data_IF_776936532683
#
_entry.id   IF_776936532683
#
_cell.length_a   1.000
_cell.length_b   1.000
_cell.length_c   1.000
_cell.angle_alpha   90.00
_cell.angle_beta   90.00
_cell.angle_gamma   90.00
#
_symmetry.space_group_name_H-M   'P 1'
#
loop_
_entity.id
_entity.type
_entity.pdbx_description
1 polymer ?
#
# COMPACT_ATOMS: atom_id res chain seq x y z
N UNK A 1 21.21 1.50 14.17
CA UNK A 1 19.86 0.89 13.00
C UNK A 1 19.89 2.03 11.87
N UNK A 2 20.22 1.45 10.58
CA UNK A 2 20.01 2.40 9.21
C UNK A 2 18.79 1.83 8.71
N UNK A 3 17.54 2.78 8.59
CA UNK A 3 16.77 2.56 7.69
C UNK A 3 16.86 3.17 6.12
N UNK A 4 16.12 2.60 5.41
CA UNK A 4 16.17 2.93 4.11
C UNK A 4 17.72 2.80 3.49
N UNK A 5 18.79 1.93 3.88
CA UNK A 5 19.53 1.38 3.31
C UNK A 5 19.87 1.46 1.93
N UNK A 6 19.03 0.72 0.31
CA UNK A 6 18.57 0.95 -0.51
C UNK A 6 18.98 2.24 -0.91
N UNK A 7 18.50 3.45 -0.50
CA UNK A 7 18.94 4.79 -1.16
C UNK A 7 20.36 5.13 -0.90
N UNK A 8 21.48 4.54 -0.24
CA UNK A 8 22.29 5.08 0.02
C UNK A 8 23.69 4.51 -1.24
N UNK A 9 23.98 5.35 -1.40
CA UNK A 9 25.04 5.31 -2.74
C UNK A 9 25.75 4.36 -2.64
N UNK A 10 26.51 3.36 -3.60
CA UNK A 10 27.17 2.64 -3.81
C UNK A 10 28.64 2.81 -2.71
N UNK A 11 29.10 4.14 -3.04
CA UNK A 11 30.65 4.32 -2.14
C UNK A 11 30.11 4.58 -0.41
N UNK A 12 29.48 5.08 -0.67
CA UNK A 12 28.80 5.37 1.14
C UNK A 12 28.74 3.39 1.58
N UNK A 13 27.95 3.05 1.18
CA UNK A 13 27.68 1.50 1.22
C UNK A 13 29.38 1.00 1.59
N UNK A 14 30.22 1.32 0.31
CA UNK A 14 31.28 0.58 0.15
C UNK A 14 32.05 0.91 1.56
N UNK A 15 31.95 2.47 1.99
CA UNK A 15 32.51 2.82 3.26
C UNK A 15 32.16 2.09 4.55
N UNK A 16 30.75 1.76 4.57
CA UNK A 16 29.83 1.43 5.57
C UNK A 16 30.80 -0.15 6.17
N UNK A 17 30.55 -0.84 4.93
CA UNK A 17 30.80 -1.98 4.67
C UNK A 17 32.43 -2.07 5.58
N UNK A 18 33.34 -1.37 5.51
CA UNK A 18 34.43 -1.12 6.14
C UNK A 18 34.28 -0.80 7.77
N UNK A 19 33.60 -0.35 8.04
CA UNK A 19 33.46 0.30 9.18
C UNK A 19 32.07 -1.35 9.60
N UNK A 20 31.08 -2.25 9.20
CA UNK A 20 30.57 -3.18 9.77
C UNK A 20 31.65 -4.20 9.92
N UNK A 21 33.19 -4.25 9.02
CA UNK A 21 33.67 -5.26 9.06
C UNK A 21 34.54 -4.69 10.38
N UNK A 22 35.19 -3.46 11.01
CA UNK A 22 36.33 -2.81 11.84
C UNK A 22 35.51 -3.09 12.71
N UNK A 23 33.67 -3.21 13.58
CA UNK A 23 33.33 -2.86 14.45
C UNK A 23 32.64 -4.26 14.89
N UNK A 24 32.78 -5.27 14.37
CA UNK A 24 31.56 -5.87 14.49
C UNK A 24 31.60 -6.84 15.73
N UNK A 25 33.10 -7.15 16.48
CA UNK A 25 33.20 -7.65 17.81
C UNK A 25 32.04 -6.67 18.54
N UNK A 26 32.26 -5.38 18.79
CA UNK A 26 31.43 -4.25 19.50
C UNK A 26 30.26 -4.06 19.31
N UNK A 27 29.70 -4.18 18.01
CA UNK A 27 28.25 -3.67 17.34
C UNK A 27 27.82 -3.78 16.98
N UNK A 28 26.64 -4.15 17.12
CA UNK A 28 25.26 -4.76 15.78
C UNK A 28 24.88 -3.87 15.34
N UNK A 29 24.64 -4.24 13.68
CA UNK A 29 24.52 -3.24 12.74
C UNK A 29 23.16 -3.87 12.07
N UNK A 30 22.14 -3.41 12.20
CA UNK A 30 20.78 -3.66 11.44
C UNK A 30 20.47 -2.59 10.36
N UNK A 31 19.98 -2.94 9.20
CA UNK A 31 20.25 -2.44 7.80
C UNK A 31 18.24 -2.97 7.36
N UNK A 32 17.82 -1.77 7.59
CA UNK A 32 16.41 -2.08 6.70
C UNK A 32 16.19 -1.45 5.28
N UNK A 33 15.65 -1.91 3.97
CA UNK A 33 15.79 -1.69 2.94
C UNK A 33 14.73 -2.34 2.00
N UNK A 34 14.12 -1.84 0.89
CA UNK A 34 12.97 -2.37 0.62
C UNK A 34 13.31 -3.13 -0.95
N UNK A 35 14.59 -3.07 -1.57
CA UNK A 35 14.80 -3.38 -2.55
C UNK A 35 16.62 -4.17 -2.42
N UNK A 36 16.38 -5.57 -1.53
CA UNK A 36 17.95 -5.84 -1.43
C UNK A 36 19.03 -6.11 -2.91
N UNK A 37 18.37 -6.01 -4.26
CA UNK A 37 18.90 -5.60 -5.27
C UNK A 37 20.14 -4.61 -5.04
N UNK A 38 19.98 -3.54 -4.80
CA UNK A 38 20.30 -1.82 -4.54
C UNK A 38 21.51 -2.25 -3.17
N UNK A 39 21.58 -2.78 -2.40
CA UNK A 39 22.28 -3.94 -1.43
C UNK A 39 23.59 -4.13 -2.01
N UNK A 40 24.69 -3.57 -1.52
CA UNK A 40 25.89 -4.47 -2.74
C UNK A 40 26.37 -5.68 -1.64
N UNK A 41 26.70 -6.79 -3.11
CA UNK A 41 27.08 -8.05 -2.30
C UNK A 41 27.74 -8.40 -0.99
N UNK A 42 28.69 -7.56 -1.25
CA UNK A 42 29.53 -7.49 0.44
C UNK A 42 28.75 -7.44 1.54
N UNK A 43 28.22 -6.32 1.79
CA UNK A 43 27.13 -5.60 2.87
C UNK A 43 26.45 -7.05 3.13
N UNK A 44 25.50 -7.50 2.02
CA UNK A 44 24.82 -8.72 2.15
C UNK A 44 25.21 -10.10 2.69
N UNK A 45 26.49 -10.06 2.25
CA UNK A 45 27.63 -11.47 3.05
C UNK A 45 28.13 -11.18 4.50
N UNK A 46 27.75 -9.94 5.36
CA UNK A 46 28.08 -9.69 6.13
C UNK A 46 26.47 -9.52 7.23
N UNK A 47 25.68 -9.88 6.54
CA UNK A 47 24.70 -9.90 7.21
C UNK A 47 24.06 -11.39 7.13
N UNK A 48 22.82 -11.70 8.45
CA UNK A 48 21.52 -12.74 8.45
C UNK A 48 20.29 -11.42 7.75
N UNK A 49 19.76 -12.32 6.69
CA UNK A 49 19.44 -11.50 5.73
C UNK A 49 17.34 -12.40 6.25
N UNK A 50 16.80 -11.36 6.98
CA UNK A 50 15.34 -11.48 7.11
C UNK A 50 14.58 -10.90 6.19
N UNK A 51 13.70 -11.71 5.46
CA UNK A 51 12.71 -11.05 4.14
C UNK A 51 11.43 -11.04 4.77
N UNK A 52 10.85 -9.59 4.82
CA UNK A 52 9.46 -9.50 5.27
C UNK A 52 8.71 -9.16 3.79
N UNK A 53 7.29 -10.31 3.79
CA UNK A 53 6.99 -10.64 2.98
C UNK A 53 5.86 -9.50 3.25
N UNK A 54 4.52 -9.54 1.87
CA UNK A 54 3.04 -8.70 2.19
C UNK A 54 2.78 -9.65 3.52
N UNK A 55 1.79 -9.24 3.83
CA UNK A 55 1.05 -9.80 5.26
C UNK A 55 -0.25 -10.69 4.62
N UNK A 56 -0.61 -11.66 5.34
CA UNK A 56 -1.59 -11.94 4.35
C UNK A 56 -3.27 -11.84 4.89
N UNK A 57 -4.01 -12.11 4.54
CA UNK A 57 -5.55 -11.10 5.16
C UNK A 57 -5.58 -12.11 6.75
N UNK A 58 -5.57 -13.68 6.57
CA UNK A 58 -5.53 -14.04 8.36
C UNK A 58 -4.78 -13.13 8.98
N UNK A 59 -3.71 -12.75 8.81
CA UNK A 59 -3.01 -12.19 9.88
C UNK A 59 -3.42 -10.67 10.29
N UNK A 60 -3.21 -10.44 9.10
CA UNK A 60 -3.91 -8.16 9.07
C UNK A 60 -5.44 -8.32 10.05
N UNK A 61 -6.58 -9.39 9.82
CA UNK A 61 -7.77 -8.91 10.33
C UNK A 61 -7.64 -9.03 11.81
N UNK A 62 -7.25 -10.00 12.78
CA UNK A 62 -6.73 -9.63 14.09
C UNK A 62 -6.42 -8.64 14.47
N UNK A 63 -5.12 -7.95 14.10
CA UNK A 63 -4.68 -6.89 14.45
C UNK A 63 -5.97 -5.80 13.90
N UNK A 64 -6.49 -5.59 13.08
CA UNK A 64 -7.01 -4.36 12.26
C UNK A 64 -8.36 -4.74 13.51
N UNK A 65 -9.03 -5.92 13.61
CA UNK A 65 -10.01 -5.85 14.97
C UNK A 65 -9.70 -5.76 16.28
N UNK A 66 -8.14 -5.95 17.11
CA UNK A 66 -7.99 -5.23 18.08
C UNK A 66 -7.67 -3.89 17.86
N UNK A 67 -7.16 -3.20 17.07
CA UNK A 67 -7.69 -1.60 16.49
C UNK A 67 -8.96 -0.93 16.92
N UNK A 68 -9.93 -1.44 16.12
CA UNK A 68 -10.98 -1.27 15.72
C UNK A 68 -11.97 -1.34 17.81
N UNK A 69 -11.55 -2.41 18.15
CA UNK A 69 -12.08 -2.26 19.60
C UNK A 69 -11.41 -1.14 20.40
N UNK A 70 -10.14 -1.36 20.49
CA UNK A 70 -9.28 -0.19 21.62
C UNK A 70 -10.21 0.88 21.13
N UNK A 71 -9.97 1.38 20.35
CA UNK A 71 -10.38 3.15 19.79
C UNK A 71 -11.77 2.87 19.69
N UNK A 72 -12.62 2.04 19.27
CA UNK A 72 -14.51 1.90 19.63
C UNK A 72 -14.86 2.37 18.34
N UNK A 73 -14.92 2.55 17.64
CA UNK A 73 -14.61 2.54 15.90
C UNK A 73 -15.67 1.75 15.53
N UNK A 74 -16.46 2.21 14.35
CA UNK A 74 -17.43 1.49 13.49
C UNK A 74 -17.26 1.08 12.77
N UNK A 75 -17.07 0.05 12.54
CA UNK A 75 -16.48 -0.65 11.11
C UNK A 75 -17.59 -1.91 10.81
N UNK A 76 -17.68 -1.92 9.32
CA UNK A 76 -18.47 -2.80 8.86
C UNK A 76 -18.08 -3.81 8.57
N UNK A 77 -18.21 -5.36 7.93
CA UNK A 77 -17.37 -6.20 7.37
C UNK A 77 -17.01 -6.20 6.15
N UNK A 78 -17.96 -5.28 5.30
CA UNK A 78 -17.88 -4.69 3.57
C UNK A 78 -16.29 -4.50 4.20
N UNK A 79 -16.09 -2.75 4.65
CA UNK A 79 -15.51 -2.11 5.08
C UNK A 79 -14.00 -2.50 5.48
N UNK A 80 -14.22 -3.92 6.73
CA UNK A 80 -12.95 -4.81 7.09
C UNK A 80 -12.50 -4.82 5.71
N UNK A 81 -12.68 -5.37 4.89
CA UNK A 81 -12.65 -6.65 3.49
C UNK A 81 -11.61 -5.77 2.54
N UNK A 82 -13.04 -4.34 2.38
CA UNK A 82 -12.43 -3.15 1.49
C UNK A 82 -10.92 -2.63 1.88
N UNK A 83 -10.99 -2.65 3.09
CA UNK A 83 -9.24 -2.27 4.21
C UNK A 83 -8.26 -3.33 3.50
N UNK A 84 -8.51 -4.19 3.63
CA UNK A 84 -7.41 -5.61 3.16
C UNK A 84 -7.08 -5.51 1.83
N UNK A 85 -8.44 -5.29 0.84
CA UNK A 85 -7.96 -5.56 -0.39
C UNK A 85 -7.21 -4.49 -1.05
N UNK A 86 -7.46 -3.17 -0.34
CA UNK A 86 -6.79 -1.68 -1.08
C UNK A 86 -5.68 -1.69 -0.75
N UNK A 87 -5.15 -2.53 0.59
CA UNK A 87 -3.89 -2.53 1.16
C UNK A 87 -2.46 -3.28 0.73
N UNK A 88 -3.28 -4.16 0.05
CA UNK A 88 -2.25 -5.55 -0.67
C UNK A 88 -1.16 -5.75 0.11
N UNK A 89 -1.83 -6.08 1.65
CA UNK A 89 -0.70 -6.65 2.42
C UNK A 89 0.10 -5.72 3.51
N UNK A 90 -0.05 -4.74 3.16
CA UNK A 90 0.41 -3.55 4.20
C UNK A 90 -0.36 -2.89 5.17
N UNK A 91 0.07 -3.26 6.32
CA UNK A 91 -0.74 -3.04 8.09
C UNK A 91 -0.52 -1.42 7.92
N UNK A 92 -0.02 -0.86 7.79
CA UNK A 92 0.42 0.36 7.53
C UNK A 92 -0.45 1.42 7.21
N UNK A 93 -1.11 0.89 5.23
CA UNK A 93 -1.63 1.75 4.99
C UNK A 93 -3.02 1.29 5.19
N UNK A 94 -3.44 -0.09 5.96
CA UNK A 94 -4.53 -0.30 6.88
C UNK A 94 -5.05 0.50 7.70
N UNK A 95 -4.17 0.71 8.03
CA UNK A 95 -4.06 1.54 9.38
C UNK A 95 -4.64 3.03 9.47
N UNK A 96 -3.93 3.17 8.32
CA UNK A 96 -3.53 4.91 7.65
C UNK A 96 -5.33 5.35 7.33
N UNK A 97 -5.35 4.34 6.70
CA UNK A 97 -7.14 4.43 5.92
C UNK A 97 -8.15 4.17 6.60
N UNK A 98 -7.96 2.94 7.70
CA UNK A 98 -8.77 3.24 8.80
C UNK A 98 -8.98 4.42 9.35
N UNK A 99 -7.63 4.86 9.87
CA UNK A 99 -7.99 6.53 11.10
C UNK A 99 -8.49 7.63 10.05
N UNK A 100 -8.17 7.54 8.56
CA UNK A 100 -8.92 8.20 7.81
C UNK A 100 -10.22 8.27 7.28
N UNK A 101 -10.78 7.22 7.50
CA UNK A 101 -12.08 6.75 7.42
C UNK A 101 -12.88 6.93 8.23
N UNK A 102 -12.00 6.54 9.62
CA UNK A 102 -13.00 6.83 11.11
C UNK A 102 -12.47 8.40 11.67
N UNK A 103 -12.17 9.50 10.83
CA UNK A 103 -11.91 10.88 11.36
C UNK A 103 -12.89 11.58 10.63
N UNK A 104 -13.49 11.19 8.86
CA UNK A 104 -14.55 11.79 7.98
C UNK A 104 -15.29 11.33 8.57
N UNK A 105 -15.75 9.66 8.81
CA UNK A 105 -17.37 9.41 9.26
C UNK A 105 -17.11 9.09 10.52
N UNK A 106 -18.68 8.92 10.83
CA UNK A 106 -19.34 8.48 11.70
C UNK A 106 -19.06 6.68 11.39
N UNK A 107 -19.35 5.86 10.54
CA UNK A 107 -19.10 4.29 10.27
C UNK A 107 -18.64 4.45 9.18
N UNK A 108 -17.44 3.44 9.06
CA UNK A 108 -16.26 3.02 8.11
C UNK A 108 -17.03 2.17 7.50
N UNK A 109 -17.43 1.96 6.41
CA UNK A 109 -18.07 0.96 5.65
C UNK A 109 -16.90 1.10 4.16
N UNK A 110 -17.70 0.47 2.81
CA UNK A 110 -17.12 0.15 1.74
C UNK A 110 -16.57 1.39 0.97
N UNK A 111 -17.90 2.00 1.17
CA UNK A 111 -17.85 3.51 0.29
C UNK A 111 -17.08 4.79 0.48
N UNK A 112 -17.29 4.78 2.45
CA UNK A 112 -16.32 5.66 2.36
C UNK A 112 -14.86 5.33 2.63
N UNK A 113 -14.34 4.17 2.51
CA UNK A 113 -13.32 3.32 2.31
C UNK A 113 -12.53 4.14 0.97
N UNK A 114 -13.61 3.39 0.02
CA UNK A 114 -12.71 4.02 -1.31
C UNK A 114 -12.82 5.28 -1.76
N UNK A 115 -13.76 6.22 -1.08
CA UNK A 115 -14.30 7.39 -1.14
C UNK A 115 -12.98 8.49 -0.47
N UNK A 116 -12.16 7.94 0.66
CA UNK A 116 -10.93 8.52 1.41
C UNK A 116 -9.87 8.09 0.80
N UNK A 117 -10.08 7.32 -0.07
CA UNK A 117 -8.45 6.70 -1.11
C UNK A 117 -8.58 7.17 -1.78
N UNK A 118 -9.74 7.95 -2.71
CA UNK A 118 -9.81 8.05 -4.54
C UNK A 118 -9.59 7.39 -4.79
N UNK A 119 -9.93 5.89 -4.50
CA UNK A 119 -9.48 4.99 -5.44
C UNK A 119 -10.96 4.19 -6.20
N UNK A 120 -10.97 3.96 -7.16
CA UNK A 120 -12.51 3.51 -8.06
C UNK A 120 -12.78 2.26 -7.38
N UNK A 121 -13.69 1.91 -7.16
CA UNK A 121 -14.99 1.11 -7.17
C UNK A 121 -14.99 -0.32 -7.91
N UNK A 122 -15.33 -1.30 -7.82
CA UNK A 122 -15.73 -2.29 -8.65
C UNK A 122 -16.53 -1.69 -9.47
N UNK A 123 -17.83 -1.33 -9.12
CA UNK A 123 -19.41 -0.94 -9.61
C UNK A 123 -18.36 0.08 -11.25
N UNK A 124 -18.00 1.35 -10.33
CA UNK A 124 -17.16 2.16 -11.16
C UNK A 124 -16.13 1.63 -12.37
N UNK A 125 -15.45 0.84 -12.27
CA UNK A 125 -14.83 -0.16 -13.30
C UNK A 125 -15.54 -1.16 -14.27
N UNK A 126 -16.36 -1.27 -13.66
CA UNK A 126 -17.81 -2.27 -14.48
C UNK A 126 -18.38 -1.57 -15.24
N UNK A 127 -18.80 -0.19 -14.97
CA UNK A 127 -19.35 1.05 -15.55
C UNK A 127 -18.21 1.73 -17.05
N UNK A 128 -17.20 1.25 -16.57
CA UNK A 128 -16.25 2.19 -17.42
C UNK A 128 -15.87 0.89 -18.50
N UNK A 129 -15.88 -0.34 -18.17
CA UNK A 129 -15.36 -1.19 -19.45
C UNK A 129 -16.63 -1.74 -19.93
N UNK A 130 -18.21 -1.51 -19.38
CA UNK A 130 -18.87 -1.64 -20.17
C UNK A 130 -19.05 -0.28 -21.29
N UNK A 131 -19.17 1.20 -21.50
CA UNK A 131 -18.86 2.12 -21.76
C UNK A 131 -17.66 1.82 -22.91
N UNK A 132 -16.58 1.51 -22.64
CA UNK A 132 -15.38 1.02 -23.43
C UNK A 132 -15.63 0.40 -24.59
N UNK A 133 -16.59 -0.61 -24.05
CA UNK A 133 -17.13 -1.64 -25.32
C UNK A 133 -18.54 -1.67 -26.04
N UNK A 134 -19.34 -0.77 -25.57
CA UNK A 134 -20.38 -0.52 -25.81
C UNK A 134 -21.03 0.95 -26.53
N UNK A 135 -20.10 2.00 -26.04
CA UNK A 135 -20.34 3.37 -26.85
C UNK A 135 -19.44 3.99 -27.86
N UNK A 136 -19.54 4.88 -28.39
CA UNK A 136 -18.69 6.03 -29.06
C UNK A 136 -18.06 5.94 -28.39
N UNK A 137 -16.65 6.52 -28.48
CA UNK A 137 -15.53 7.28 -28.36
C UNK A 137 -15.68 8.57 -27.41
N UNK A 138 -16.47 9.34 -28.18
CA UNK A 138 -16.97 10.46 -27.28
C UNK A 138 -17.68 10.87 -26.25
N UNK A 139 -18.81 9.33 -26.51
CA UNK A 139 -19.34 9.60 -25.27
C UNK A 139 -18.76 8.94 -24.12
N UNK A 140 -17.93 7.77 -24.86
CA UNK A 140 -17.01 6.99 -23.67
C UNK A 140 -16.44 7.58 -22.53
N UNK A 141 -15.54 8.52 -23.52
CA UNK A 141 -14.40 9.83 -22.95
C UNK A 141 -15.02 10.51 -21.86
N UNK A 142 -16.34 10.73 -22.47
CA UNK A 142 -16.87 12.11 -22.09
C UNK A 142 -17.36 11.67 -20.37
N UNK A 143 -17.74 10.50 -20.56
CA UNK A 143 -18.71 9.58 -18.89
C UNK A 143 -17.25 9.27 -18.03
N UNK A 144 -16.49 9.02 -18.46
CA UNK A 144 -15.14 8.95 -18.25
C UNK A 144 -14.23 10.13 -17.09
N UNK A 145 -14.40 11.08 -18.23
CA UNK A 145 -13.75 12.34 -17.61
C UNK A 145 -14.54 13.05 -16.85
N UNK A 146 -16.48 13.03 -16.78
CA UNK A 146 -17.44 13.14 -15.69
C UNK A 146 -17.07 12.41 -14.32
N UNK A 147 -16.29 11.49 -14.53
CA UNK A 147 -16.65 10.18 -13.82
C UNK A 147 -15.20 10.55 -12.60
N UNK A 148 -14.11 10.95 -13.22
CA UNK A 148 -12.94 11.40 -13.02
C UNK A 148 -12.87 12.16 -12.49
N UNK A 149 -13.51 13.95 -12.71
CA UNK A 149 -13.77 14.86 -11.77
C UNK A 149 -14.87 14.98 -10.50
N UNK A 150 -16.31 13.91 -10.86
CA UNK A 150 -16.77 13.54 -10.02
C UNK A 150 -16.45 13.06 -8.56
N UNK A 151 -15.47 12.45 -8.92
CA UNK A 151 -14.96 11.49 -7.34
C UNK A 151 -13.65 11.50 -7.20
N UNK A 152 -13.02 12.08 -7.91
CA UNK A 152 -11.46 12.60 -7.96
C UNK A 152 -10.24 11.44 -8.12
N UNK A 153 -10.70 10.85 -9.33
CA UNK A 153 -9.94 9.22 -9.58
C UNK A 153 -8.80 9.81 -10.00
N UNK A 154 -7.73 9.47 -10.23
CA UNK A 154 -6.59 9.39 -11.10
C UNK A 154 -6.55 8.35 -11.91
N UNK A 155 -6.13 8.82 -12.99
CA UNK A 155 -6.46 8.09 -15.08
C UNK A 155 -5.91 6.54 -14.45
N UNK A 156 -4.63 6.24 -13.56
CA UNK A 156 -3.42 5.05 -13.75
C UNK A 156 -4.52 4.43 -12.98
N UNK A 157 -5.22 4.70 -11.68
CA UNK A 157 -5.62 3.69 -11.06
C UNK A 157 -6.72 3.08 -11.79
N UNK A 158 -7.70 3.88 -12.41
CA UNK A 158 -8.24 3.30 -13.64
C UNK A 158 -7.75 2.22 -14.41
N UNK A 159 -6.73 2.38 -14.98
CA UNK A 159 -5.81 1.57 -15.94
C UNK A 159 -5.55 0.44 -15.37
N UNK A 160 -5.07 0.68 -14.12
CA UNK A 160 -4.91 -0.55 -13.44
C UNK A 160 -6.00 -2.18 -12.90
N UNK A 161 -6.75 -1.39 -12.40
CA UNK A 161 -7.87 -1.62 -12.43
C UNK A 161 -8.76 -2.72 -13.52
N UNK A 162 -8.89 -1.77 -14.38
CA UNK A 162 -9.08 -2.11 -15.39
C UNK A 162 -8.14 -3.23 -16.23
N UNK A 163 -7.33 -3.44 -16.13
CA UNK A 163 -5.62 -4.24 -16.70
C UNK A 163 -6.44 -5.81 -15.73
N UNK A 164 -7.04 -5.18 -14.51
CA UNK A 164 -6.95 -6.75 -13.47
C UNK A 164 -8.52 -7.26 -13.98
N UNK A 165 -9.55 -6.59 -14.89
CA UNK A 165 -10.65 -7.02 -15.04
C UNK A 165 -10.97 -7.68 -15.84
#
# INVERSE_FOLDING_TARGET
ILDEADAMTNDAQNALRRIIEKFSENIRFCLICNYLGKIIPAIQSRCTRFRFGPLDSSQIMPRLEYVIEQEKIKVTEDGKKALIELSGGDMRKVLNVLQSAATAYNEVNEDTVYSCVGHPSKADISNIVNWLLNFDFCSANKMIHELQINKGLALIDITYEVHSY
#
